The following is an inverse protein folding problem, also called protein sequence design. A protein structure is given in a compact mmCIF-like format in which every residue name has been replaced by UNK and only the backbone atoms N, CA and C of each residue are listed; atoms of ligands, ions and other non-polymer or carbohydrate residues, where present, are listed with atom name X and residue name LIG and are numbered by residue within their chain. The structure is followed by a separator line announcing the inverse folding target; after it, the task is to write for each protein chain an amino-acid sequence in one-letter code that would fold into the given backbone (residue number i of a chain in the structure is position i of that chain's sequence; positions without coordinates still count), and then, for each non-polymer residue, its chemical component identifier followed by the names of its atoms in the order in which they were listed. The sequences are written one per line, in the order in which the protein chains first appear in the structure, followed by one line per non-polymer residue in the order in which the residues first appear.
data_IF_130956548239
#
_entry.id   IF_130956548239
#
_cell.length_a   1.000
_cell.length_b   1.000
_cell.length_c   1.000
_cell.angle_alpha   90.00
_cell.angle_beta   90.00
_cell.angle_gamma   90.00
#
_symmetry.space_group_name_H-M   'P 1'
#
loop_
_entity.id
_entity.type
_entity.pdbx_description
1 polymer ?
#
# COMPACT_ATOMS: atom_id res chain seq x y z
N UNK A 1 -24.59 0.54 8.59
CA UNK A 1 -24.02 -0.86 8.64
C UNK A 1 -22.95 -0.98 7.96
N UNK A 2 -21.71 -1.79 8.76
CA UNK A 2 -20.76 -2.12 8.33
C UNK A 2 -20.30 -3.24 6.66
N UNK A 3 -21.80 -4.15 6.79
CA UNK A 3 -21.71 -4.92 6.01
C UNK A 3 -22.62 -4.37 4.56
N UNK A 4 -22.60 -3.20 4.48
CA UNK A 4 -23.48 -3.23 3.30
C UNK A 4 -22.67 -2.51 2.14
N UNK A 5 -22.93 -2.54 1.15
CA UNK A 5 -22.05 -1.92 0.15
C UNK A 5 -21.86 -0.82 -0.16
N UNK A 6 -22.60 -0.03 0.23
CA UNK A 6 -22.74 1.84 0.52
C UNK A 6 -21.79 2.25 1.36
N UNK A 7 -21.21 1.21 2.72
CA UNK A 7 -20.49 2.13 3.48
C UNK A 7 -18.97 1.48 3.02
N UNK A 8 -18.93 0.90 1.82
CA UNK A 8 -17.84 0.56 1.22
C UNK A 8 -17.69 1.58 -0.08
N UNK A 9 -18.34 1.94 -0.53
CA UNK A 9 -18.47 3.21 -2.06
C UNK A 9 -17.35 4.07 -1.54
N UNK A 10 -17.33 4.76 -0.39
CA UNK A 10 -16.52 5.74 -0.05
C UNK A 10 -15.19 5.38 -0.35
N UNK A 11 -15.03 4.48 -0.32
CA UNK A 11 -13.35 3.68 -0.59
C UNK A 11 -13.10 3.95 -2.23
N UNK A 12 -14.57 3.94 -3.16
CA UNK A 12 -13.81 3.21 -4.40
C UNK A 12 -14.13 4.36 -5.43
N UNK A 13 -14.94 5.54 -4.39
CA UNK A 13 -14.94 6.83 -5.21
C UNK A 13 -13.64 7.82 -5.55
N UNK A 14 -12.82 7.58 -6.57
CA UNK A 14 -11.42 8.22 -6.64
C UNK A 14 -11.77 9.03 -8.14
N UNK A 15 -11.20 10.24 -8.07
CA UNK A 15 -11.40 11.15 -9.40
C UNK A 15 -9.90 11.54 -9.64
N UNK A 16 -9.61 11.37 -10.99
CA UNK A 16 -8.59 11.57 -12.41
C UNK A 16 -7.27 12.23 -11.42
N UNK A 17 -7.47 13.77 -10.87
CA UNK A 17 -7.45 15.24 -10.04
C UNK A 17 -6.70 14.38 -8.97
N UNK A 18 -7.25 13.64 -7.99
CA UNK A 18 -6.58 13.06 -6.86
C UNK A 18 -5.87 12.13 -7.01
N UNK A 19 -5.92 11.45 -8.35
CA UNK A 19 -4.62 10.49 -8.53
C UNK A 19 -3.09 11.35 -8.90
N UNK A 20 -3.60 11.94 -9.46
CA UNK A 20 -2.20 13.14 -10.21
C UNK A 20 -1.23 13.43 -9.14
N UNK A 21 -2.72 14.44 -8.28
CA UNK A 21 -2.00 15.23 -7.18
C UNK A 21 -1.39 13.95 -5.95
N UNK A 22 -1.62 12.93 -5.68
CA UNK A 22 -1.14 11.64 -5.01
C UNK A 22 0.83 11.55 -5.71
N UNK A 23 0.37 11.25 -6.95
CA UNK A 23 1.42 11.04 -7.83
C UNK A 23 2.79 11.99 -7.37
N UNK A 24 2.28 12.95 -8.04
CA UNK A 24 3.07 14.55 -7.54
C UNK A 24 3.64 14.56 -6.22
N UNK A 25 2.69 13.85 -5.22
CA UNK A 25 3.15 14.45 -3.99
C UNK A 25 4.18 13.28 -3.24
N UNK A 26 3.85 12.00 -3.97
CA UNK A 26 4.72 10.89 -3.62
C UNK A 26 6.21 11.37 -4.34
N UNK A 27 6.42 11.57 -5.28
CA UNK A 27 7.87 12.62 -6.07
C UNK A 27 8.66 13.50 -5.48
N UNK A 28 7.23 14.30 -4.93
CA UNK A 28 8.21 15.99 -4.19
C UNK A 28 7.76 16.21 -3.15
N UNK A 29 8.13 15.26 -2.12
CA UNK A 29 7.57 15.82 -0.65
C UNK A 29 7.48 16.81 -0.39
N UNK A 30 8.66 17.85 -0.84
CA UNK A 30 8.61 19.26 -0.69
C UNK A 30 7.74 19.78 -0.69
N UNK A 31 6.89 19.88 -1.89
CA UNK A 31 5.72 21.02 -2.81
C UNK A 31 4.32 20.75 -1.51
N UNK A 32 4.37 19.42 -0.79
CA UNK A 32 3.26 19.36 0.23
C UNK A 32 2.91 20.19 0.96
N UNK A 33 1.89 21.04 1.70
CA UNK A 33 1.63 21.76 2.90
C UNK A 33 1.24 20.73 3.82
N UNK A 34 2.29 21.00 5.14
CA UNK A 34 1.37 20.44 6.30
C UNK A 34 0.67 19.88 6.89
N UNK A 35 -0.46 20.64 6.45
CA UNK A 35 -2.00 20.11 6.60
C UNK A 35 -2.42 19.30 5.45
N UNK A 36 -1.67 18.96 4.25
CA UNK A 36 -2.59 17.85 3.56
C UNK A 36 -2.91 17.02 3.78
N UNK A 37 -1.71 16.26 4.97
CA UNK A 37 -2.61 14.97 5.15
C UNK A 37 -3.56 15.09 6.03
N UNK A 38 -3.99 15.99 6.99
CA UNK A 38 -5.42 16.01 7.51
C UNK A 38 -6.33 16.32 7.12
N UNK A 39 -5.91 17.19 5.85
CA UNK A 39 -7.57 17.65 5.01
C UNK A 39 -7.64 16.22 3.73
N UNK A 40 -6.81 16.15 3.60
CA UNK A 40 -7.32 15.03 2.51
C UNK A 40 -6.83 14.18 2.27
N UNK A 41 -6.40 13.31 3.55
CA UNK A 41 -5.88 11.92 3.45
C UNK A 41 -6.39 11.47 4.01
N UNK A 42 -7.00 11.87 5.39
CA UNK A 42 -7.84 11.48 6.44
C UNK A 42 -9.25 11.45 6.26
N UNK A 43 -9.36 12.57 5.40
CA UNK A 43 -10.95 12.56 5.13
C UNK A 43 -11.56 11.50 3.51
N UNK A 44 -10.43 11.25 3.43
CA UNK A 44 -11.25 10.08 2.16
C UNK A 44 -10.02 9.27 1.60
N UNK A 45 -10.01 7.82 2.00
CA UNK A 45 -9.46 6.74 2.75
C UNK A 45 -9.52 5.85 1.35
N UNK A 46 -8.73 5.82 0.35
CA UNK A 46 -8.49 5.29 -0.51
C UNK A 46 -8.05 3.27 -0.78
N UNK A 47 -9.05 2.65 -1.32
CA UNK A 47 -8.90 1.12 -1.73
C UNK A 47 -8.76 0.63 -2.97
N UNK A 48 -9.40 2.08 -3.98
CA UNK A 48 -9.24 1.22 -5.58
C UNK A 48 -7.73 1.01 -5.83
N UNK A 49 -6.95 2.14 -5.15
CA UNK A 49 -5.59 2.06 -5.71
C UNK A 49 -4.84 0.67 -5.57
N UNK A 50 -4.58 0.34 -4.21
CA UNK A 50 -4.06 -0.92 -3.46
C UNK A 50 -4.72 -1.86 -4.05
N UNK A 51 -6.47 -1.72 -4.15
CA UNK A 51 -6.58 -3.54 -4.71
C UNK A 51 -6.51 -3.20 -6.06
N UNK A 52 -6.53 -2.21 -7.06
CA UNK A 52 -6.35 -2.12 -8.67
C UNK A 52 -4.99 -2.91 -9.54
N UNK A 53 -4.17 -2.11 -8.41
CA UNK A 53 -2.96 -2.34 -9.03
C UNK A 53 -2.04 -3.56 -8.33
N UNK A 54 -2.50 -4.16 -7.58
CA UNK A 54 -2.19 -5.81 -7.10
C UNK A 54 -2.77 -6.84 -8.08
N UNK A 55 -3.96 -6.63 -8.63
CA UNK A 55 -4.74 -7.19 -9.42
C UNK A 55 -4.36 -7.09 -10.35
N UNK A 56 -3.84 -6.25 -10.91
CA UNK A 56 -3.21 -5.94 -12.53
C UNK A 56 -1.97 -6.41 -12.38
N UNK A 57 -1.16 -6.08 -11.29
CA UNK A 57 0.55 -6.98 -11.46
C UNK A 57 0.28 -8.03 -11.34
N UNK A 58 -0.87 -8.96 -10.41
CA UNK A 58 -0.61 -10.29 -10.75
C UNK A 58 -1.11 -10.82 -11.91
N UNK A 59 -1.93 -10.28 -12.70
CA UNK A 59 -2.74 -10.74 -13.63
C UNK A 59 -1.19 -10.85 -14.53
N UNK A 60 -0.59 -9.85 -14.90
CA UNK A 60 0.34 -8.99 -15.68
C UNK A 60 1.71 -10.12 -15.56
N UNK A 61 1.78 -10.98 -14.13
CA UNK A 61 3.00 -11.96 -13.70
C UNK A 61 2.35 -13.29 -14.28
N UNK A 62 1.27 -13.55 -14.26
CA UNK A 62 0.17 -14.53 -14.93
C UNK A 62 0.37 -14.85 -16.31
N UNK A 63 0.64 -13.93 -16.68
CA UNK A 63 0.15 -13.99 -18.33
C UNK A 63 2.12 -14.34 -18.91
N UNK A 64 2.82 -12.82 -18.10
CA UNK A 64 4.27 -13.34 -18.35
C UNK A 64 4.68 -14.44 -17.90
N UNK A 65 4.66 -14.98 -17.12
CA UNK A 65 4.85 -16.51 -16.41
C UNK A 65 4.86 -17.72 -17.82
N UNK A 66 2.99 -17.66 -18.06
CA UNK A 66 2.99 -18.04 -19.18
C UNK A 66 3.71 -18.00 -20.85
N UNK A 67 3.89 -16.92 -21.19
CA UNK A 67 4.78 -16.72 -22.39
C UNK A 67 6.41 -16.70 -21.76
N UNK A 68 6.61 -16.49 -20.67
CA UNK A 68 8.21 -17.03 -20.82
C UNK A 68 8.48 -18.63 -20.35
N UNK A 69 7.38 -19.25 -19.82
CA UNK A 69 7.27 -20.62 -20.13
C UNK A 69 7.08 -21.25 -21.35
N UNK A 70 6.29 -20.84 -22.77
CA UNK A 70 6.32 -21.06 -23.83
C UNK A 70 7.53 -21.24 -24.58
N UNK A 71 7.82 -19.40 -24.17
CA UNK A 71 9.54 -19.26 -25.39
C UNK A 71 10.43 -20.23 -24.50
N UNK A 72 10.74 -20.55 -23.27
CA UNK A 72 11.88 -21.49 -22.85
C UNK A 72 10.91 -22.97 -23.34
N UNK A 73 9.80 -23.33 -23.58
CA UNK A 73 9.77 -24.64 -24.10
C UNK A 73 9.13 -25.13 -26.06
N UNK A 74 9.80 -23.73 -26.19
CA UNK A 74 9.49 -23.93 -27.72
C UNK A 74 10.49 -24.41 -28.62
N UNK A 75 11.77 -25.06 -27.79
CA UNK A 75 13.49 -25.48 -28.24
C UNK A 75 13.78 -26.67 -27.68
N UNK A 76 13.14 -27.30 -26.97
CA UNK A 76 12.81 -28.72 -25.96
C UNK A 76 11.05 -29.60 -26.56
N UNK A 77 11.66 -30.78 -26.90
CA UNK A 77 10.45 -31.58 -26.63
C UNK A 77 10.17 -32.20 -24.86
N UNK A 78 9.78 -31.03 -24.58
CA UNK A 78 9.58 -31.45 -22.85
C UNK A 78 8.09 -31.05 -22.81
N UNK A 79 7.23 -32.12 -21.97
CA UNK A 79 5.60 -32.04 -21.97
C UNK A 79 5.76 -30.63 -20.89
N UNK A 80 4.71 -29.98 -21.72
CA UNK A 80 4.35 -28.84 -20.11
C UNK A 80 3.60 -28.79 -19.39
N UNK A 81 4.48 -28.52 -18.29
CA UNK A 81 3.84 -28.25 -17.19
C UNK A 81 3.78 -26.70 -16.51
N UNK A 82 2.49 -26.36 -16.90
CA UNK A 82 2.64 -25.11 -16.19
C UNK A 82 2.56 -24.97 -14.41
N UNK A 83 3.50 -23.96 -13.63
CA UNK A 83 3.45 -23.94 -12.80
C UNK A 83 3.04 -22.51 -11.81
N UNK A 84 1.32 -23.48 -11.31
CA UNK A 84 0.32 -22.75 -10.89
C UNK A 84 1.14 -22.18 -9.70
N UNK A 85 2.16 -22.76 -8.78
CA UNK A 85 2.85 -22.11 -7.25
C UNK A 85 3.32 -20.28 -7.93
N UNK A 86 3.92 -20.26 -8.94
CA UNK A 86 4.46 -19.18 -9.11
C UNK A 86 3.59 -17.96 -9.33
N UNK A 87 2.49 -18.16 -9.78
CA UNK A 87 1.48 -17.34 -9.27
C UNK A 87 0.55 -16.98 -7.77
N UNK A 88 0.80 -18.05 -6.99
CA UNK A 88 0.26 -17.96 -5.34
C UNK A 88 1.54 -17.31 -5.02
N UNK A 89 2.40 -17.80 -5.56
CA UNK A 89 3.46 -16.97 -4.39
C UNK A 89 3.91 -15.55 -4.70
N UNK A 90 3.69 -15.18 -5.88
CA UNK A 90 3.49 -13.66 -6.32
C UNK A 90 2.53 -13.17 -5.91
N UNK A 91 1.05 -13.32 -6.05
CA UNK A 91 -0.31 -12.96 -5.89
C UNK A 91 0.16 -13.01 -3.55
N UNK A 92 0.23 -13.65 -3.02
CA UNK A 92 1.07 -13.58 -1.74
C UNK A 92 1.86 -12.83 -1.53
N UNK A 93 2.87 -12.71 -1.72
CA UNK A 93 3.74 -11.61 -1.81
C UNK A 93 3.50 -10.33 -2.10
N UNK A 94 3.30 -9.77 -3.15
CA UNK A 94 2.33 -8.70 -3.41
C UNK A 94 1.09 -8.09 -2.20
N UNK A 95 0.49 -9.04 -2.30
CA UNK A 95 -0.68 -8.88 -0.89
C UNK A 95 0.17 -8.38 0.49
N UNK A 96 0.77 -9.49 0.86
CA UNK A 96 1.97 -9.19 1.92
C UNK A 96 2.61 -7.72 1.96
N UNK A 97 3.09 -7.53 0.84
CA UNK A 97 4.06 -6.08 0.60
C UNK A 97 3.30 -5.15 0.92
N UNK A 98 1.82 -4.87 -0.27
CA UNK A 98 1.08 -3.85 -0.06
C UNK A 98 0.34 -4.14 1.75
N UNK A 99 0.21 -4.58 2.04
CA UNK A 99 -0.11 -3.94 3.56
C UNK A 99 0.53 -3.79 4.57
N UNK A 100 1.45 -5.04 4.71
CA UNK A 100 2.20 -5.00 5.64
C UNK A 100 3.29 -4.05 5.84
N UNK A 101 4.09 -3.53 4.69
CA UNK A 101 4.58 -2.46 4.25
C UNK A 101 4.27 -0.82 5.00
N UNK A 102 3.28 -0.73 4.87
CA UNK A 102 2.37 0.87 5.46
C UNK A 102 1.94 0.39 6.70
N UNK A 103 0.96 -0.72 7.30
CA UNK A 103 1.41 -0.35 8.88
C UNK A 103 2.41 -1.02 9.68
N UNK A 104 3.84 -1.62 8.77
CA UNK A 104 4.85 -1.62 9.66
C UNK A 104 5.60 -0.52 9.70
N UNK A 105 5.34 0.56 8.77
CA UNK A 105 5.74 1.84 8.81
C UNK A 105 4.98 2.93 9.91
N UNK A 106 3.70 2.91 9.79
CA UNK A 106 2.57 3.63 10.83
C UNK A 106 3.16 2.74 12.14
N UNK A 107 3.42 1.59 12.54
CA UNK A 107 3.57 1.17 13.35
C UNK A 107 4.98 1.94 14.34
N UNK A 108 5.69 1.96 13.16
CA UNK A 108 7.40 2.72 13.66
C UNK A 108 7.38 3.44 14.20
N UNK A 109 6.79 4.68 13.07
CA UNK A 109 6.28 6.13 13.22
C UNK A 109 5.39 6.52 14.38
N UNK A 110 4.64 5.61 15.04
CA UNK A 110 3.84 5.70 16.51
C UNK A 110 4.52 5.18 17.14
N UNK A 111 5.63 4.75 17.61
CA UNK A 111 6.47 4.17 18.37
C UNK A 111 7.13 5.17 18.37
N UNK A 112 7.88 5.75 17.16
CA UNK A 112 8.61 6.82 17.87
C UNK A 112 7.98 8.11 18.26
N UNK A 113 6.96 8.87 17.59
CA UNK A 113 6.30 9.80 18.19
C UNK A 113 6.11 9.97 19.40
N UNK A 114 5.40 8.54 20.10
CA UNK A 114 4.94 8.35 21.30
C UNK A 114 6.30 8.52 22.91
N UNK A 115 7.59 7.96 22.74
CA UNK A 115 8.40 8.37 22.96
C UNK A 115 9.08 9.52 23.42
N UNK A 116 9.15 10.68 22.09
CA UNK A 116 8.84 12.04 22.55
C UNK A 116 8.09 12.72 23.29
N UNK A 117 6.96 12.52 23.19
CA UNK A 117 5.30 13.04 24.38
C UNK A 117 6.06 12.61 25.61
N UNK A 118 6.23 11.43 25.72
CA UNK A 118 6.85 11.00 27.39
C UNK A 118 7.60 11.34 27.86
N UNK A 119 8.78 11.84 27.34
CA UNK A 119 10.17 12.95 27.36
C UNK A 119 9.81 14.24 27.78
N UNK A 120 8.94 15.10 27.31
CA UNK A 120 8.48 16.36 27.37
C UNK A 120 7.74 15.93 28.68
N UNK A 121 6.87 14.88 29.31
CA UNK A 121 5.87 15.11 30.38
C UNK A 121 6.92 15.05 31.33
N UNK A 122 7.84 14.24 31.56
CA UNK A 122 8.60 13.64 32.47
C UNK A 122 9.48 15.05 32.26
N UNK A 123 9.84 15.39 31.59
CA UNK A 123 10.24 16.79 31.78
C UNK A 123 9.69 18.06 32.59
N UNK A 124 8.62 18.47 32.53
CA UNK A 124 7.68 19.26 32.36
C UNK A 124 7.64 19.12 34.41
N UNK A 125 6.88 17.90 34.42
CA UNK A 125 6.98 17.13 35.91
C UNK A 125 8.32 17.56 36.98
N UNK A 126 9.35 17.27 36.09
CA UNK A 126 10.66 17.81 37.30
C UNK A 126 10.79 19.08 37.07
N UNK A 127 10.56 20.13 36.30
CA UNK A 127 10.02 21.75 36.59
C UNK A 127 9.64 22.30 37.13
N UNK A 128 8.29 21.54 37.74
CA UNK A 128 7.32 21.77 38.31
C UNK A 128 7.43 21.52 39.95
N UNK A 129 7.98 20.63 40.39
CA UNK A 129 8.38 20.13 41.89
C UNK A 129 10.01 20.74 42.26
N UNK A 130 10.47 21.13 41.56
CA UNK A 130 11.72 21.96 41.96
C UNK A 130 10.98 23.53 42.11
#
# INVERSE_FOLDING_TARGET
NFWTIEYYQKYFDVHTNEVVERIISSVLPQKVSRNYFDERIKGKPDLYGPIWISVTLIFTIAVSGNIANYLQSANKVVHWRYDFHLVSYAATAIFCYVWLVPLALWAALKWTTQTDGHDEIETQVSLYLR
#
